data_IF_101808432422
#
_entry.id   IF_101808432422
#
_cell.length_a   1.000
_cell.length_b   1.000
_cell.length_c   1.000
_cell.angle_alpha   90.00
_cell.angle_beta   90.00
_cell.angle_gamma   90.00
#
_symmetry.space_group_name_H-M   'P 1'
#
loop_
_entity.id
_entity.type
_entity.pdbx_description
1 polymer ?
#
# COMPACT_ATOMS: atom_id res chain seq x y z
N UNK A 1 -17.47 13.46 14.70
CA UNK A 1 -18.27 14.46 13.99
C UNK A 1 -19.01 14.16 12.71
N UNK A 2 -19.91 14.12 12.33
CA UNK A 2 -20.75 13.60 10.93
C UNK A 2 -20.27 14.69 10.04
N UNK A 3 -19.24 13.93 9.37
CA UNK A 3 -18.66 14.40 8.06
C UNK A 3 -19.08 13.95 6.83
N UNK A 4 -18.98 14.61 5.71
CA UNK A 4 -19.53 14.01 4.43
C UNK A 4 -18.78 12.56 4.42
N UNK A 5 -19.39 11.48 3.48
CA UNK A 5 -18.88 10.34 3.58
C UNK A 5 -18.03 10.63 2.37
N UNK A 6 -16.67 10.52 2.93
CA UNK A 6 -15.57 9.96 1.52
C UNK A 6 -14.98 9.31 0.84
N UNK A 7 -14.86 9.08 -0.14
CA UNK A 7 -13.55 7.77 -0.87
C UNK A 7 -13.02 8.40 -1.42
N UNK A 8 -11.65 8.45 -0.91
CA UNK A 8 -9.85 8.56 -2.01
C UNK A 8 -9.55 7.68 -2.54
N UNK A 9 -9.77 7.50 -3.97
CA UNK A 9 -9.06 6.39 -4.91
C UNK A 9 -7.62 6.74 -5.35
N UNK A 10 -6.46 5.89 -5.01
CA UNK A 10 -5.41 6.71 -5.53
C UNK A 10 -4.37 5.09 -4.82
N UNK A 11 -3.19 5.97 -5.08
CA UNK A 11 -1.93 5.31 -4.10
C UNK A 11 -1.04 6.06 -4.35
N UNK A 12 0.40 5.41 -3.82
CA UNK A 12 1.29 6.36 -3.59
C UNK A 12 1.44 6.98 -2.26
N UNK A 13 1.68 8.05 -2.78
CA UNK A 13 1.55 9.46 -1.35
C UNK A 13 0.44 10.10 -1.12
N UNK A 14 0.26 10.45 -2.53
CA UNK A 14 -1.27 11.44 -2.53
C UNK A 14 -2.34 10.89 -2.24
N UNK A 15 -3.33 10.09 -2.19
CA UNK A 15 -3.88 9.44 -1.29
C UNK A 15 -4.15 9.52 0.00
N UNK A 16 -2.78 8.82 0.76
CA UNK A 16 -2.58 9.21 2.11
C UNK A 16 -2.47 10.74 2.75
N UNK A 17 -2.10 11.78 1.61
CA UNK A 17 -2.24 12.81 2.27
C UNK A 17 -3.30 13.67 2.26
N UNK A 18 -4.26 13.44 0.91
CA UNK A 18 -5.62 13.66 1.10
C UNK A 18 -6.68 13.11 2.34
N UNK A 19 -6.13 12.14 2.78
CA UNK A 19 -7.02 11.01 3.70
C UNK A 19 -6.41 11.81 5.11
N UNK A 20 -5.21 12.26 5.10
CA UNK A 20 -4.96 13.01 6.32
C UNK A 20 -5.31 14.31 6.50
N UNK A 21 -5.76 15.00 5.70
CA UNK A 21 -6.44 16.68 5.72
C UNK A 21 -8.14 16.15 5.92
N UNK A 22 -8.54 15.09 5.17
CA UNK A 22 -9.99 15.11 5.28
C UNK A 22 -10.42 14.39 6.68
N UNK A 23 -8.81 14.31 7.83
CA UNK A 23 -9.53 13.75 9.59
C UNK A 23 -9.57 15.26 10.07
N UNK A 24 -9.91 16.36 9.35
CA UNK A 24 -10.48 17.37 10.15
C UNK A 24 -11.68 17.51 9.87
N UNK A 25 -12.39 17.20 9.00
CA UNK A 25 -13.62 17.61 8.07
C UNK A 25 -14.04 16.21 8.64
N UNK A 26 -13.85 14.89 8.29
CA UNK A 26 -15.15 13.67 8.59
C UNK A 26 -14.15 12.96 9.00
N UNK A 27 -15.08 11.86 9.44
CA UNK A 27 -14.70 10.12 10.29
C UNK A 27 -15.06 9.25 9.40
N UNK A 28 -16.07 9.51 8.10
CA UNK A 28 -16.18 8.27 7.51
C UNK A 28 -15.41 8.43 5.80
N UNK A 29 -13.90 8.14 5.75
CA UNK A 29 -12.83 8.06 5.19
C UNK A 29 -12.87 6.93 4.75
N UNK A 30 -12.97 6.54 3.37
CA UNK A 30 -12.50 5.04 2.60
C UNK A 30 -11.78 5.52 1.58
N UNK A 31 -10.30 5.33 1.77
CA UNK A 31 -9.43 4.89 1.17
C UNK A 31 -9.20 3.64 0.43
N UNK A 32 -9.76 4.15 -1.33
CA UNK A 32 -9.31 2.64 -2.17
C UNK A 32 -8.21 2.26 -2.50
N UNK A 33 -7.69 1.77 -2.50
CA UNK A 33 -5.47 1.72 -2.63
C UNK A 33 -5.19 1.21 -3.90
N UNK A 34 -4.55 1.65 -4.61
CA UNK A 34 -3.95 0.94 -5.63
C UNK A 34 -2.93 -0.51 -5.06
N UNK A 35 -2.78 -1.80 -5.43
CA UNK A 35 -2.14 -2.78 -5.15
C UNK A 35 -1.11 -2.74 -6.28
N UNK A 36 -1.03 -2.46 -7.47
CA UNK A 36 0.02 -2.39 -8.58
C UNK A 36 1.31 -2.14 -8.49
N UNK A 37 1.57 -1.37 -7.52
CA UNK A 37 3.26 -1.25 -7.19
C UNK A 37 3.81 -2.45 -7.75
N UNK A 38 5.39 -2.21 -8.33
CA UNK A 38 6.18 -3.30 -8.68
C UNK A 38 7.85 -3.19 -8.05
N UNK A 39 7.56 -1.21 -7.34
CA UNK A 39 9.32 -1.17 -7.52
C UNK A 39 9.70 -1.84 -5.75
N UNK A 40 10.99 -1.20 -5.40
CA UNK A 40 11.69 -1.25 -3.81
C UNK A 40 11.37 -2.44 -3.15
N UNK A 41 11.25 -1.99 -1.98
CA UNK A 41 11.04 -3.40 -0.48
C UNK A 41 9.46 -3.88 -1.38
N UNK A 42 8.70 -3.10 -1.48
CA UNK A 42 7.26 -3.81 -2.00
C UNK A 42 7.15 -4.70 -3.25
N UNK A 43 8.07 -4.46 -4.27
CA UNK A 43 8.19 -5.51 -5.19
C UNK A 43 8.77 -6.67 -4.39
N UNK A 44 10.13 -6.57 -3.79
CA UNK A 44 10.59 -7.79 -3.29
C UNK A 44 9.71 -8.74 -2.30
N UNK A 45 8.53 -8.11 -1.61
CA UNK A 45 7.54 -9.12 -0.88
C UNK A 45 6.71 -9.21 -1.73
N UNK A 46 6.33 -8.85 -2.53
CA UNK A 46 5.10 -9.19 -3.66
C UNK A 46 5.63 -10.45 -3.96
N UNK A 47 7.12 -10.43 -4.84
CA UNK A 47 7.56 -11.70 -4.91
C UNK A 47 8.15 -12.50 -4.56
N UNK A 48 8.30 -12.50 -3.37
CA UNK A 48 8.47 -13.37 -2.65
C UNK A 48 7.75 -14.31 -2.32
N UNK A 49 6.47 -13.92 -1.50
CA UNK A 49 5.41 -14.38 -1.17
C UNK A 49 3.67 -14.23 -2.27
N UNK A 50 3.76 -14.05 -3.06
CA UNK A 50 2.71 -14.22 -4.02
C UNK A 50 1.72 -13.32 -3.49
N UNK A 51 1.85 -12.15 -3.17
CA UNK A 51 0.82 -11.10 -2.52
C UNK A 51 0.75 -9.86 -2.92
N UNK A 52 -0.46 -9.09 -3.01
CA UNK A 52 -0.61 -8.18 -3.90
C UNK A 52 0.58 -7.00 -3.30
N UNK A 53 0.82 -6.04 -3.98
CA UNK A 53 1.93 -5.00 -3.30
C UNK A 53 1.24 -4.45 -2.02
N UNK A 54 2.03 -3.89 -0.70
CA UNK A 54 1.44 -3.57 0.52
C UNK A 54 1.48 -2.54 0.49
N UNK A 55 2.32 -1.68 0.05
CA UNK A 55 3.69 -0.42 0.24
C UNK A 55 2.92 0.60 0.66
N UNK A 56 1.50 0.77 -0.78
CA UNK A 56 0.52 2.09 -0.61
C UNK A 56 -0.77 1.50 0.21
N UNK A 57 -1.01 0.31 0.85
CA UNK A 57 -1.65 -0.20 1.75
C UNK A 57 -1.45 0.22 3.37
N UNK A 58 -0.04 0.02 3.35
CA UNK A 58 0.48 0.31 4.52
C UNK A 58 0.59 1.54 5.01
N UNK A 59 0.91 2.67 3.76
CA UNK A 59 1.05 3.71 3.76
C UNK A 59 -0.42 4.84 4.40
N UNK A 60 -1.66 3.98 3.75
CA UNK A 60 -3.09 4.58 3.85
C UNK A 60 -3.47 4.24 5.24
N UNK A 61 -2.89 2.63 5.38
CA UNK A 61 -3.69 2.64 7.48
C UNK A 61 -2.72 2.68 8.26
N UNK A 62 -1.40 3.82 7.94
CA UNK A 62 -0.60 4.70 8.99
C UNK A 62 -1.23 5.78 9.47
N UNK A 63 -1.66 6.25 8.27
CA UNK A 63 -2.25 7.72 8.17
C UNK A 63 -3.62 7.49 8.86
N UNK A 64 -4.56 6.39 9.14
CA UNK A 64 -5.81 6.81 9.71
C UNK A 64 -5.90 6.14 10.80
N UNK A 65 -4.66 5.92 11.31
CA UNK A 65 -4.32 4.73 12.82
C UNK A 65 -4.25 5.91 13.93
N UNK A 66 -5.15 5.76 14.81
CA UNK A 66 -5.28 5.95 15.64
C UNK A 66 -5.24 5.14 17.37
N UNK A 67 -4.96 4.36 17.20
CA UNK A 67 -4.55 3.08 18.16
C UNK A 67 -2.99 3.35 18.73
N UNK A 68 -2.31 2.09 19.76
CA UNK A 68 -0.96 2.05 20.10
C UNK A 68 -0.22 3.10 19.30
N UNK A 69 0.62 4.11 19.87
CA UNK A 69 1.73 5.26 18.81
C UNK A 69 2.40 4.06 18.65
N UNK A 70 3.29 3.27 19.35
CA UNK A 70 4.36 2.08 19.10
C UNK A 70 3.99 1.37 17.82
N UNK A 71 2.83 0.21 18.10
CA UNK A 71 2.42 -0.44 16.42
C UNK A 71 2.20 0.79 15.74
N UNK A 72 1.87 1.93 15.63
CA UNK A 72 1.80 2.79 14.12
C UNK A 72 3.35 3.21 13.97
N UNK A 73 4.43 3.25 14.72
CA UNK A 73 5.64 3.91 14.35
C UNK A 73 6.41 2.30 13.71
N UNK A 74 5.80 1.05 14.93
CA UNK A 74 6.62 0.02 14.04
C UNK A 74 6.01 -0.36 12.51
N UNK A 75 4.65 -0.04 11.96
CA UNK A 75 4.28 -0.41 10.89
C UNK A 75 4.85 0.69 9.59
N UNK A 76 5.48 1.90 10.31
CA UNK A 76 5.96 2.71 9.14
C UNK A 76 7.48 2.75 9.60
N UNK A 77 8.14 1.80 10.60
CA UNK A 77 9.55 1.44 10.49
C UNK A 77 10.30 1.11 8.97
N UNK A 78 11.31 1.40 8.67
CA UNK A 78 12.18 0.77 8.08
C UNK A 78 13.60 0.19 8.31
N UNK A 79 14.00 -0.60 8.15
CA UNK A 79 15.17 -1.45 8.91
C UNK A 79 16.76 -0.64 8.15
N UNK A 80 17.31 0.08 8.74
CA UNK A 80 18.68 0.13 8.33
C UNK A 80 19.82 -0.38 8.65
N UNK A 81 20.42 -0.87 7.63
CA UNK A 81 21.30 -1.89 7.91
C UNK A 81 22.70 -1.94 6.63
N UNK A 82 23.51 -2.17 6.95
CA UNK A 82 25.13 -2.51 6.06
C UNK A 82 24.63 -3.94 6.05
N UNK A 83 24.30 -4.84 6.52
CA UNK A 83 24.70 -6.06 6.96
C UNK A 83 23.66 -7.02 5.81
N UNK A 84 22.81 -6.49 5.54
CA UNK A 84 21.71 -7.34 4.32
C UNK A 84 20.92 -6.46 3.70
N UNK A 85 21.10 -6.14 2.08
CA UNK A 85 20.44 -5.79 0.84
C UNK A 85 19.26 -5.84 0.98
N UNK A 86 18.41 -6.94 1.06
CA UNK A 86 16.87 -7.16 1.70
C UNK A 86 16.90 -6.78 2.71
N UNK A 87 17.12 -6.67 3.49
CA UNK A 87 16.42 -5.94 4.79
C UNK A 87 16.76 -4.97 4.75
N UNK A 88 17.81 -4.01 4.68
CA UNK A 88 18.28 -2.48 4.19
C UNK A 88 16.79 -2.06 3.57
N UNK A 89 15.86 -0.86 4.00
CA UNK A 89 14.78 0.02 3.74
C UNK A 89 13.73 -0.68 3.84
N UNK A 90 13.84 -2.25 3.59
CA UNK A 90 12.37 -2.66 3.96
C UNK A 90 11.56 -2.17 5.04
N UNK A 91 10.64 -2.14 4.96
CA UNK A 91 9.18 -1.32 5.47
C UNK A 91 8.64 -2.83 6.42
N UNK A 92 9.30 -2.50 7.97
CA UNK A 92 8.32 -3.86 8.95
C UNK A 92 6.75 -3.59 8.52
N UNK A 93 5.87 -2.92 8.45
CA UNK A 93 4.57 -2.94 7.84
C UNK A 93 4.30 -3.48 6.45
N UNK A 94 5.15 -3.80 5.55
CA UNK A 94 5.13 -4.95 4.54
C UNK A 94 4.87 -6.26 4.49
N UNK A 95 6.83 -6.58 5.96
CA UNK A 95 6.64 -7.94 6.52
C UNK A 95 5.38 -8.32 6.86
N UNK A 96 4.81 -7.19 8.11
CA UNK A 96 3.97 -7.87 8.93
C UNK A 96 2.49 -8.34 7.73
N UNK A 97 2.15 -7.23 6.97
CA UNK A 97 1.27 -7.38 5.62
C UNK A 97 1.23 -8.96 5.23
N UNK A 98 2.21 -8.74 4.96
CA UNK A 98 2.67 -10.50 3.98
C UNK A 98 2.79 -11.54 4.84
N UNK A 99 3.27 -11.41 5.99
CA UNK A 99 3.15 -12.92 7.33
C UNK A 99 1.37 -12.83 7.46
N UNK A 100 1.21 -11.90 7.79
CA UNK A 100 -0.46 -11.78 7.89
C UNK A 100 -1.73 -12.14 6.53
N UNK A 101 -1.40 -11.82 5.73
CA UNK A 101 -1.85 -12.43 4.23
C UNK A 101 -1.63 -14.34 4.10
N UNK A 102 -0.33 -14.71 4.53
CA UNK A 102 -0.52 -15.86 4.72
C UNK A 102 -0.56 -16.59 5.38
N UNK A 103 -0.76 -16.38 6.83
CA UNK A 103 -1.69 -16.95 7.49
C UNK A 103 -3.51 -17.12 7.47
N UNK A 104 -3.39 -15.71 6.83
CA UNK A 104 -5.04 -15.74 6.59
C UNK A 104 -5.78 -16.29 5.73
N UNK A 105 -4.67 -16.31 4.44
CA UNK A 105 -4.99 -17.00 3.08
C UNK A 105 -5.85 -15.80 2.79
N UNK A 106 -5.56 -14.88 3.05
CA UNK A 106 -6.34 -13.47 2.29
C UNK A 106 -5.84 -12.21 2.30
N UNK A 107 -5.87 -11.39 1.64
CA UNK A 107 -4.88 -10.24 1.96
C UNK A 107 -5.89 -9.32 2.35
N UNK A 108 -7.21 -9.14 1.80
CA UNK A 108 -8.35 -8.83 2.38
C UNK A 108 -8.25 -9.03 4.14
N UNK A 109 -8.38 -9.60 4.74
CA UNK A 109 -8.51 -10.51 5.92
C UNK A 109 -7.68 -9.63 6.32
N UNK A 110 -6.07 -10.00 6.23
CA UNK A 110 -4.72 -9.60 6.86
C UNK A 110 -5.04 -7.75 6.50
N UNK A 111 -5.36 -7.14 5.77
CA UNK A 111 -5.90 -5.03 5.78
C UNK A 111 -6.50 -5.20 6.68
N UNK A 112 -7.85 -5.92 6.84
CA UNK A 112 -8.78 -5.60 7.95
C UNK A 112 -8.32 -5.96 9.10
N UNK A 113 -7.39 -7.05 9.29
CA UNK A 113 -7.08 -7.45 10.45
C UNK A 113 -6.03 -6.48 11.27
N UNK A 114 -4.86 -5.59 10.16
CA UNK A 114 -4.32 -4.37 10.39
C UNK A 114 -5.17 -3.59 11.17
N UNK A 115 -6.07 -2.96 9.93
CA UNK A 115 -7.39 -1.85 10.10
C UNK A 115 -7.43 -1.76 12.07
N UNK A 116 -7.70 -2.99 12.53
CA UNK A 116 -8.55 -3.22 13.56
C UNK A 116 -6.96 -3.28 14.57
N UNK A 117 -5.67 -3.77 14.41
CA UNK A 117 -4.82 -3.63 15.08
C UNK A 117 -4.14 -2.17 15.47
N UNK A 118 -4.29 -1.73 14.13
CA UNK A 118 -3.76 -0.10 14.40
C UNK A 118 -4.96 0.97 14.84
N UNK A 119 -5.97 0.21 15.26
CA UNK A 119 -7.03 1.57 15.56
C UNK A 119 -7.51 2.51 14.90
N UNK A 120 -7.75 1.77 13.59
CA UNK A 120 -8.31 2.89 11.87
C UNK A 120 -9.31 3.99 12.52
N UNK A 121 -9.28 5.20 12.38
CA UNK A 121 -10.41 5.94 12.29
C UNK A 121 -11.01 5.95 10.99
N UNK A 122 -11.89 5.25 9.61
CA UNK A 122 -12.23 5.03 8.56
C UNK A 122 -11.89 3.79 8.17
N UNK A 123 -11.74 3.86 6.80
CA UNK A 123 -11.59 2.63 5.77
C UNK A 123 -10.25 2.51 4.76
N UNK A 124 -9.94 1.40 4.96
CA UNK A 124 -8.72 0.89 3.78
C UNK A 124 -9.21 -0.44 3.19
N UNK A 125 -9.22 -0.28 2.15
CA UNK A 125 -9.69 -1.45 1.20
C UNK A 125 -8.47 -1.02 -0.36
N UNK A 126 -7.92 -2.48 -0.45
CA UNK A 126 -7.56 -2.72 -1.96
C UNK A 126 -8.17 -2.16 -3.19
N UNK A 127 -8.09 -2.21 -4.26
CA UNK A 127 -8.66 -2.12 -5.45
C UNK A 127 -9.16 -3.23 -6.16
N UNK A 128 -8.28 -4.44 -6.31
CA UNK A 128 -8.14 -5.50 -6.09
C UNK A 128 -7.84 -6.52 -4.93
N UNK A 129 -8.15 -8.06 -5.22
CA UNK A 129 -7.56 -9.08 -3.89
C UNK A 129 -6.57 -9.73 -5.12
N UNK A 130 -6.70 -9.96 -6.24
CA UNK A 130 -5.30 -10.57 -6.86
C UNK A 130 -4.12 -9.86 -7.01
N UNK A 131 -3.18 -10.85 -7.44
CA UNK A 131 -2.14 -10.00 -7.91
C UNK A 131 -1.56 -9.55 -9.33
N UNK A 132 -1.87 -8.32 -9.65
CA UNK A 132 -2.28 -7.57 -10.49
C UNK A 132 -0.71 -6.79 -11.23
N UNK A 133 -1.21 -6.93 -12.28
CA UNK A 133 0.19 -6.10 -12.74
C UNK A 133 -0.36 -4.35 -14.01
N UNK A 134 0.38 -3.51 -13.46
CA UNK A 134 -0.36 -2.49 -14.27
C UNK A 134 0.56 -2.36 -16.09
N UNK A 135 -0.36 -2.42 -16.75
CA UNK A 135 0.08 -2.34 -18.10
C UNK A 135 -0.42 -1.24 -19.22
N UNK A 136 0.80 -0.67 -19.79
CA UNK A 136 0.07 0.24 -20.55
C UNK A 136 0.77 0.12 -22.14
N UNK A 137 -0.03 0.09 -23.11
CA UNK A 137 0.11 0.27 -24.56
C UNK A 137 0.87 1.53 -25.37
N UNK A 138 1.65 1.39 -25.77
CA UNK A 138 2.75 2.91 -26.20
C UNK A 138 2.15 3.22 -27.29
N UNK A 139 2.29 4.76 -28.09
CA UNK A 139 2.54 4.83 -29.05
C UNK A 139 2.71 4.41 -30.29
N UNK A 140 3.79 3.43 -30.27
CA UNK A 140 4.33 2.48 -30.93
C UNK A 140 3.99 1.43 -31.44
N UNK A 141 2.54 1.32 -30.00
CA UNK A 141 1.50 -0.16 -30.42
C UNK A 141 2.21 -1.03 -29.43
N UNK A 142 3.50 -0.72 -28.79
CA UNK A 142 4.05 -1.87 -28.06
C UNK A 142 2.86 -1.86 -26.63
N UNK A 143 3.31 -2.98 -26.03
CA UNK A 143 3.01 -3.13 -24.67
C UNK A 143 3.78 -3.54 -23.79
N UNK A 144 3.81 -3.08 -22.40
CA UNK A 144 4.77 -3.12 -21.45
C UNK A 144 3.72 -3.06 -20.09
N UNK A 145 4.47 -4.40 -19.46
CA UNK A 145 3.78 -4.84 -17.81
C UNK A 145 4.58 -4.53 -16.40
N UNK A 146 4.07 -4.67 -15.91
CA UNK A 146 4.05 -3.97 -14.78
C UNK A 146 4.61 -2.28 -14.13
N UNK A 147 4.55 -1.72 -12.89
CA UNK A 147 4.41 -0.38 -12.61
C UNK A 147 5.76 0.30 -13.10
N UNK A 148 6.95 -0.42 -12.80
CA UNK A 148 8.18 -0.19 -12.66
C UNK A 148 8.65 -0.04 -14.16
N UNK A 149 7.89 -0.51 -15.21
CA UNK A 149 8.20 -0.05 -16.71
C UNK A 149 7.78 0.77 -17.28
N UNK A 150 6.27 0.60 -16.75
CA UNK A 150 5.12 1.88 -17.37
C UNK A 150 6.19 3.34 -16.87
N UNK A 151 6.88 3.23 -15.89
CA UNK A 151 7.25 4.76 -15.70
C UNK A 151 9.07 4.91 -16.55
N UNK A 152 9.29 3.88 -16.72
CA UNK A 152 11.00 3.85 -16.95
C UNK A 152 10.92 4.49 -18.36
N UNK A 153 12.23 5.48 -18.30
CA UNK A 153 12.40 6.49 -19.03
C UNK A 153 12.83 5.23 -20.37
N UNK A 154 13.24 6.25 -21.66
CA UNK A 154 13.56 5.63 -22.71
C UNK A 154 12.55 4.92 -23.56
N UNK A 155 11.48 4.61 -23.20
CA UNK A 155 10.37 4.00 -23.92
C UNK A 155 9.46 5.41 -24.74
N UNK A 156 8.33 4.83 -25.77
CA UNK A 156 7.69 5.23 -26.38
C UNK A 156 6.45 6.20 -25.67
N UNK A 157 6.19 7.09 -26.17
CA UNK A 157 4.82 8.02 -24.67
C UNK A 157 3.94 7.03 -24.60
N UNK A 158 3.28 7.09 -23.74
CA UNK A 158 1.77 5.99 -23.29
C UNK A 158 0.93 6.34 -23.84
#
# INVERSE_FOLDING_TARGET
MSGPKTVCVGGGLGAPTIMAGLRAHTDDITGLIAVTDSGRSTGKVRIALDVPAPGDIRSALTVLAEGDPILVRLFSHRFETEKSEDLNGMAFGNLFLAALTQQEGSFLRAVEESSRLLGLRGRVLPVTLYNTHLCAKLADGSVVEEEVNVRAPGKAPI
#
